data_IF_701060301669
#
_entry.id   IF_701060301669
#
_cell.length_a   1.000
_cell.length_b   1.000
_cell.length_c   1.000
_cell.angle_alpha   90.00
_cell.angle_beta   90.00
_cell.angle_gamma   90.00
#
_symmetry.space_group_name_H-M   'P 1'
#
loop_
_entity.id
_entity.type
_entity.pdbx_description
1 polymer ?
#
# COMPACT_ATOMS: atom_id res chain seq x y z
N UNK A 1 -31.47 46.07 51.11
CA UNK A 1 -29.37 45.23 51.22
C UNK A 1 -29.67 43.95 51.26
N UNK A 2 -30.63 43.24 50.88
CA UNK A 2 -30.67 42.00 50.70
C UNK A 2 -31.00 41.50 49.50
N UNK A 3 -31.22 42.57 48.18
CA UNK A 3 -31.90 42.40 47.17
C UNK A 3 -30.47 43.06 46.28
N UNK A 4 -29.64 43.61 46.43
CA UNK A 4 -28.70 44.63 46.18
C UNK A 4 -27.38 43.33 46.23
N UNK A 5 -27.57 42.57 47.09
CA UNK A 5 -26.36 41.65 47.11
C UNK A 5 -26.47 40.11 46.52
N UNK A 6 -28.01 39.51 46.51
CA UNK A 6 -28.49 38.84 45.67
C UNK A 6 -27.90 39.01 43.51
N UNK A 7 -27.99 40.76 43.53
CA UNK A 7 -27.94 41.03 42.13
C UNK A 7 -26.21 40.74 41.91
N UNK A 8 -25.45 41.20 42.89
CA UNK A 8 -24.26 41.69 42.83
C UNK A 8 -23.50 40.03 42.38
N UNK A 9 -24.03 38.99 43.27
CA UNK A 9 -23.77 37.43 43.21
C UNK A 9 -23.86 37.31 41.87
N UNK A 10 -24.95 37.38 41.24
CA UNK A 10 -25.55 36.35 40.14
C UNK A 10 -24.37 37.58 38.79
N UNK A 11 -24.45 38.94 38.82
CA UNK A 11 -23.67 39.35 38.41
C UNK A 11 -22.05 38.55 37.92
N UNK A 12 -21.74 38.54 38.89
CA UNK A 12 -19.74 37.47 39.41
C UNK A 12 -20.54 36.35 38.82
N UNK A 13 -21.36 35.43 39.23
CA UNK A 13 -21.87 34.36 38.64
C UNK A 13 -21.45 34.59 36.75
N UNK A 14 -22.29 35.63 36.17
CA UNK A 14 -22.56 35.34 35.01
C UNK A 14 -21.09 35.93 34.25
N UNK A 15 -20.26 37.04 34.76
CA UNK A 15 -18.95 37.44 34.31
C UNK A 15 -18.06 36.01 34.45
N UNK A 16 -18.21 35.37 35.46
CA UNK A 16 -17.28 34.35 35.44
C UNK A 16 -17.67 33.17 34.44
N UNK A 17 -19.49 33.08 34.36
CA UNK A 17 -19.48 32.08 33.18
C UNK A 17 -19.29 32.44 32.07
N UNK A 18 -18.77 34.03 31.71
CA UNK A 18 -18.31 34.12 30.07
C UNK A 18 -17.04 34.12 30.45
N UNK A 19 -16.34 34.51 30.78
CA UNK A 19 -15.47 33.82 31.07
C UNK A 19 -14.47 32.87 30.59
N UNK A 20 -15.02 31.88 31.30
CA UNK A 20 -14.86 30.33 31.21
C UNK A 20 -15.44 29.83 29.57
N UNK A 21 -16.79 30.19 29.46
CA UNK A 21 -16.88 29.94 28.38
C UNK A 21 -15.81 30.87 26.80
N UNK A 22 -15.49 31.87 27.21
CA UNK A 22 -14.28 32.24 26.01
C UNK A 22 -12.95 31.49 25.92
N UNK A 23 -12.58 31.24 27.55
CA UNK A 23 -11.52 29.94 28.27
C UNK A 23 -11.49 28.80 27.00
N UNK A 24 -12.72 28.02 26.71
CA UNK A 24 -13.21 26.76 26.44
C UNK A 24 -13.24 27.24 25.04
N UNK A 25 -13.68 28.10 24.21
CA UNK A 25 -13.72 28.20 23.05
C UNK A 25 -12.07 28.29 22.44
N UNK A 26 -11.58 29.56 23.07
CA UNK A 26 -9.99 28.97 22.73
C UNK A 26 -9.32 28.08 22.94
N UNK A 27 -9.59 26.89 24.08
CA UNK A 27 -8.74 25.59 24.34
C UNK A 27 -9.22 24.69 22.80
N UNK A 28 -10.55 24.62 22.61
CA UNK A 28 -10.99 24.11 21.21
C UNK A 28 -10.73 24.49 20.28
N UNK A 29 -10.15 25.65 19.50
CA UNK A 29 -9.40 26.11 18.82
C UNK A 29 -8.12 26.01 18.62
N UNK A 30 -7.34 26.03 19.76
CA UNK A 30 -5.81 24.71 19.61
C UNK A 30 -6.17 23.33 19.34
N UNK A 31 -7.08 22.75 20.33
CA UNK A 31 -6.94 21.20 20.01
C UNK A 31 -7.42 20.47 18.59
N UNK A 32 -8.71 21.88 18.02
CA UNK A 32 -8.53 21.43 16.41
C UNK A 32 -7.28 21.44 15.70
N UNK A 33 -6.56 22.47 15.91
CA UNK A 33 -5.38 23.36 15.32
C UNK A 33 -3.96 22.19 15.41
N UNK A 34 -4.19 21.47 16.60
CA UNK A 34 -2.80 20.74 17.29
C UNK A 34 -3.46 18.91 16.33
N UNK A 35 -4.70 18.81 16.61
CA UNK A 35 -5.36 17.39 16.37
C UNK A 35 -5.06 17.43 14.25
N UNK A 36 -5.48 18.59 13.89
CA UNK A 36 -4.41 18.65 12.48
C UNK A 36 -3.53 18.81 11.96
N UNK A 37 -2.59 19.46 12.69
CA UNK A 37 -1.32 19.17 12.84
C UNK A 37 -0.86 17.64 13.12
N UNK A 38 -1.08 17.26 14.42
CA UNK A 38 -1.02 15.17 14.50
C UNK A 38 -1.57 14.52 12.75
N UNK A 39 -2.51 15.27 12.41
CA UNK A 39 -2.94 13.97 11.44
C UNK A 39 -2.13 14.26 9.92
N UNK A 40 -1.26 15.44 10.34
CA UNK A 40 -0.20 15.94 8.99
C UNK A 40 0.61 14.71 9.07
N UNK A 41 0.95 15.01 10.41
CA UNK A 41 2.38 14.83 10.55
C UNK A 41 2.49 12.68 10.32
N UNK A 42 1.19 12.56 10.85
CA UNK A 42 1.26 10.88 10.89
C UNK A 42 0.83 10.66 9.41
N UNK A 43 0.75 11.30 8.60
CA UNK A 43 0.38 11.06 6.61
C UNK A 43 1.95 11.23 6.42
N UNK A 44 2.81 12.32 6.80
CA UNK A 44 4.10 12.11 6.67
C UNK A 44 5.10 11.34 7.17
N UNK A 45 4.84 10.76 8.65
CA UNK A 45 5.40 9.55 9.01
C UNK A 45 4.94 8.37 7.60
N UNK A 46 3.79 7.89 7.41
CA UNK A 46 3.48 7.14 6.21
C UNK A 46 4.14 7.70 5.27
N UNK A 47 4.53 8.37 4.56
CA UNK A 47 4.81 8.59 3.18
C UNK A 47 6.60 8.45 3.67
N UNK A 48 7.08 8.72 4.43
CA UNK A 48 9.28 8.51 5.33
C UNK A 48 8.86 6.95 5.22
N UNK A 49 7.92 6.49 5.66
CA UNK A 49 7.91 4.85 5.93
C UNK A 49 8.04 4.08 4.23
N UNK A 50 7.08 4.63 4.12
CA UNK A 50 6.98 4.30 2.55
C UNK A 50 8.54 4.54 1.69
N UNK A 51 8.87 5.64 1.93
CA UNK A 51 10.26 5.98 1.39
C UNK A 51 11.18 5.05 1.64
N UNK A 52 11.48 4.84 2.93
CA UNK A 52 12.80 3.55 3.49
C UNK A 52 12.42 2.10 3.16
N UNK A 53 11.09 2.10 3.24
CA UNK A 53 10.31 0.81 2.59
C UNK A 53 11.30 0.26 1.52
N UNK A 54 11.25 1.69 0.17
CA UNK A 54 12.15 1.29 -0.84
C UNK A 54 13.59 0.89 -0.69
N UNK A 55 14.43 1.09 0.19
CA UNK A 55 15.91 0.90 0.73
C UNK A 55 15.82 -0.43 0.98
N UNK A 56 14.74 -0.99 1.90
CA UNK A 56 14.99 -2.29 2.48
C UNK A 56 15.20 -3.58 1.54
N UNK A 57 14.83 -3.48 0.67
CA UNK A 57 14.52 -4.63 0.31
C UNK A 57 15.02 -4.66 -1.53
N UNK A 58 16.20 -5.45 -1.50
CA UNK A 58 16.54 -5.66 -3.01
C UNK A 58 16.60 -6.78 -3.36
N UNK A 59 16.13 -7.35 -5.08
CA UNK A 59 15.29 -8.18 -5.58
C UNK A 59 16.21 -8.59 -7.09
N UNK A 60 16.23 -9.82 -6.76
CA UNK A 60 16.96 -10.32 -8.18
C UNK A 60 15.75 -11.07 -8.87
N UNK A 61 15.97 -11.38 -10.18
CA UNK A 61 15.02 -12.21 -11.10
C UNK A 61 16.27 -13.04 -11.74
N UNK A 62 16.00 -14.31 -11.54
CA UNK A 62 16.69 -15.17 -11.88
C UNK A 62 16.37 -16.11 -12.90
N UNK A 63 14.99 -16.08 -13.12
CA UNK A 63 14.71 -16.86 -14.42
C UNK A 63 13.00 -15.76 -14.58
N UNK A 64 12.84 -15.74 -15.60
CA UNK A 64 13.12 -15.70 -16.97
C UNK A 64 14.06 -14.80 -16.94
N UNK A 65 14.90 -14.86 -18.12
CA UNK A 65 16.12 -13.91 -18.43
C UNK A 65 15.21 -13.06 -19.37
N UNK A 66 15.77 -12.04 -19.56
CA UNK A 66 15.06 -10.59 -20.32
C UNK A 66 15.37 -11.13 -21.68
N UNK A 67 14.19 -10.87 -22.28
CA UNK A 67 14.45 -11.31 -23.55
C UNK A 67 13.72 -12.82 -24.24
N UNK A 68 13.82 -13.38 -23.05
CA UNK A 68 13.35 -14.92 -23.26
C UNK A 68 12.05 -15.09 -23.52
N UNK A 69 11.81 -16.03 -24.41
CA UNK A 69 10.84 -16.45 -25.11
C UNK A 69 10.42 -17.74 -24.86
N UNK A 70 9.03 -17.55 -23.96
CA UNK A 70 8.08 -18.13 -23.31
C UNK A 70 6.84 -19.13 -23.66
N UNK A 71 7.21 -20.41 -23.44
CA UNK A 71 5.63 -20.87 -24.06
C UNK A 71 4.47 -20.41 -23.14
N UNK A 72 3.32 -20.71 -23.86
CA UNK A 72 1.99 -20.07 -23.07
C UNK A 72 1.84 -20.36 -21.61
N UNK A 73 1.95 -21.42 -20.65
CA UNK A 73 2.35 -21.54 -19.44
C UNK A 73 3.76 -21.69 -19.39
N UNK A 74 4.25 -20.59 -18.26
CA UNK A 74 5.67 -20.66 -17.71
C UNK A 74 5.63 -20.93 -16.47
N UNK A 75 6.08 -21.91 -15.99
CA UNK A 75 6.58 -22.54 -14.47
C UNK A 75 7.92 -22.30 -14.11
N UNK A 76 7.96 -21.11 -13.55
CA UNK A 76 9.03 -20.71 -12.87
C UNK A 76 9.33 -19.09 -13.23
N UNK A 77 9.04 -18.34 -13.08
CA UNK A 77 9.44 -16.69 -12.75
C UNK A 77 9.90 -17.19 -10.97
N UNK A 78 11.35 -16.66 -11.05
CA UNK A 78 12.28 -16.91 -9.76
C UNK A 78 13.21 -16.44 -9.46
N UNK A 79 13.83 -15.94 -8.29
CA UNK A 79 14.78 -15.30 -7.98
C UNK A 79 15.05 -14.91 -6.48
N UNK A 80 16.17 -14.39 -6.15
CA UNK A 80 16.52 -14.10 -4.72
C UNK A 80 16.34 -12.31 -4.14
N UNK A 81 16.68 -12.81 -2.94
CA UNK A 81 16.13 -10.98 -2.19
C UNK A 81 16.89 -10.77 -1.15
N UNK A 82 17.42 -9.79 -0.97
CA UNK A 82 18.19 -9.10 0.36
C UNK A 82 17.68 -8.57 1.33
N UNK A 83 17.35 -8.43 2.65
CA UNK A 83 16.52 -7.50 3.62
C UNK A 83 15.36 -8.75 3.72
N UNK A 84 14.38 -7.76 3.97
CA UNK A 84 13.43 -8.46 4.85
C UNK A 84 12.14 -7.59 4.52
N UNK A 85 11.30 -8.63 3.75
CA UNK A 85 9.85 -8.36 3.32
C UNK A 85 8.83 -7.70 5.26
N UNK A 86 8.64 -6.02 4.65
CA UNK A 86 7.89 -5.78 5.90
C UNK A 86 6.55 -6.16 6.17
N UNK A 87 5.86 -6.43 7.35
CA UNK A 87 5.15 -7.01 7.60
C UNK A 87 4.02 -6.42 6.98
N UNK A 88 3.13 -7.38 6.70
CA UNK A 88 1.60 -7.21 5.80
C UNK A 88 1.68 -7.02 4.31
N UNK A 89 2.98 -6.92 4.04
CA UNK A 89 3.57 -6.89 2.44
C UNK A 89 3.42 -8.44 1.94
N UNK A 90 3.13 -8.57 0.67
CA UNK A 90 3.22 -9.84 0.20
C UNK A 90 4.28 -9.57 -1.61
N UNK A 91 4.92 -10.66 -1.75
CA UNK A 91 5.18 -10.47 -3.12
C UNK A 91 4.58 -10.72 -4.24
N UNK A 92 4.71 -10.26 -5.61
CA UNK A 92 3.44 -10.74 -6.26
C UNK A 92 3.93 -10.36 -7.42
N UNK A 93 3.73 -10.81 -8.89
CA UNK A 93 3.72 -11.56 -9.88
C UNK A 93 2.58 -10.49 -11.18
N UNK A 94 2.74 -10.22 -11.46
CA UNK A 94 1.78 -9.68 -12.52
C UNK A 94 1.94 -10.12 -14.05
N UNK A 95 1.41 -10.59 -15.17
CA UNK A 95 2.24 -10.79 -16.41
C UNK A 95 1.58 -9.51 -16.84
N UNK A 96 2.41 -8.08 -17.55
CA UNK A 96 1.68 -7.26 -18.16
C UNK A 96 1.72 -6.85 -19.90
N UNK A 97 1.13 -6.82 -20.53
CA UNK A 97 1.09 -6.50 -21.87
C UNK A 97 1.20 -5.16 -22.61
N UNK A 98 0.78 -4.55 -23.66
CA UNK A 98 1.31 -3.02 -24.00
C UNK A 98 -0.14 -2.32 -23.14
N UNK A 99 -0.71 -2.47 -22.50
CA UNK A 99 -1.85 -1.96 -22.15
C UNK A 99 -2.33 -2.50 -20.66
N UNK A 100 -2.50 -3.56 -20.38
CA UNK A 100 -3.19 -4.02 -19.29
C UNK A 100 -2.14 -4.88 -18.29
N UNK A 101 -2.39 -4.70 -17.43
CA UNK A 101 -1.70 -5.82 -16.04
C UNK A 101 -2.45 -6.91 -16.10
N UNK A 102 -2.20 -8.42 -15.69
CA UNK A 102 -2.90 -9.54 -15.42
C UNK A 102 -2.60 -10.28 -14.49
N UNK A 103 -3.33 -10.60 -13.89
CA UNK A 103 -3.15 -11.36 -12.08
C UNK A 103 -2.51 -12.86 -12.76
N UNK A 104 -1.77 -13.01 -12.14
CA UNK A 104 -0.98 -14.69 -11.94
C UNK A 104 -1.27 -15.07 -10.72
N UNK A 105 -1.93 -16.82 -11.02
CA UNK A 105 -1.88 -17.26 -9.97
C UNK A 105 -1.88 -18.77 -9.77
N UNK A 106 -1.28 -19.19 -8.62
CA UNK A 106 -1.43 -19.11 -7.29
C UNK A 106 -0.62 -17.58 -6.89
N UNK A 107 -0.48 -17.02 -5.33
CA UNK A 107 0.45 -16.22 -5.17
C UNK A 107 1.63 -16.52 -5.61
N UNK A 108 2.94 -15.56 -5.25
CA UNK A 108 4.01 -16.18 -5.12
C UNK A 108 4.48 -16.61 -3.99
N UNK A 109 5.39 -17.45 -4.02
CA UNK A 109 5.94 -18.56 -2.95
C UNK A 109 6.83 -17.39 -2.36
N UNK A 110 7.28 -17.53 -0.96
CA UNK A 110 8.59 -16.78 -0.10
C UNK A 110 9.25 -17.83 0.24
N UNK A 111 9.97 -17.93 0.58
CA UNK A 111 10.82 -18.75 1.00
C UNK A 111 12.15 -17.88 1.80
N UNK A 112 11.17 -17.46 3.11
CA UNK A 112 12.20 -16.47 4.23
C UNK A 112 13.22 -16.64 4.54
N UNK A 113 13.43 -17.98 4.96
CA UNK A 113 14.23 -18.46 5.42
C UNK A 113 15.55 -18.96 4.46
N UNK A 114 15.59 -19.03 2.95
CA UNK A 114 16.29 -19.11 1.74
C UNK A 114 16.67 -17.73 1.13
N UNK A 115 15.62 -16.83 1.59
CA UNK A 115 15.93 -15.33 1.16
C UNK A 115 15.63 -15.96 -0.41
N UNK A 116 14.83 -17.07 -0.90
CA UNK A 116 14.20 -17.25 -2.47
C UNK A 116 12.43 -17.04 -2.33
N UNK A 117 12.32 -16.72 -3.90
CA UNK A 117 10.74 -16.58 -3.85
C UNK A 117 10.56 -16.94 -5.57
N UNK A 118 9.61 -17.76 -5.74
CA UNK A 118 9.01 -18.53 -7.04
C UNK A 118 7.51 -17.97 -7.01
N UNK A 119 7.34 -17.94 -8.26
CA UNK A 119 5.82 -17.75 -9.21
C UNK A 119 5.87 -18.90 -10.45
N UNK A 120 4.78 -19.32 -9.91
CA UNK A 120 4.87 -20.57 -10.95
C UNK A 120 3.14 -20.43 -11.76
N UNK A 121 2.65 -21.75 -12.99
CA UNK A 121 1.95 -20.83 -14.38
C UNK A 121 1.68 -19.53 -14.24
N UNK A 122 2.77 -19.28 -14.83
CA UNK A 122 2.93 -17.30 -15.36
C UNK A 122 2.19 -17.42 -16.82
N UNK A 123 0.87 -17.31 -16.84
CA UNK A 123 -0.07 -17.43 -18.28
C UNK A 123 0.16 -15.99 -19.15
N UNK A 124 0.52 -16.36 -20.45
CA UNK A 124 0.61 -15.41 -21.53
C UNK A 124 0.00 -15.62 -22.38
N UNK A 125 -1.33 -14.91 -22.30
CA UNK A 125 -2.65 -15.38 -23.33
C UNK A 125 -2.98 -15.50 -24.93
N UNK A 126 -1.74 -13.89 -25.26
CA UNK A 126 -1.79 -13.75 -26.26
C UNK A 126 -0.41 -13.76 -26.87
N UNK A 127 0.23 -13.99 -28.24
CA UNK A 127 1.74 -13.90 -28.76
C UNK A 127 1.78 -12.62 -28.34
N UNK A 128 3.34 -12.79 -28.74
CA UNK A 128 3.78 -10.80 -28.37
C UNK A 128 4.54 -10.68 -27.21
N UNK A 129 5.39 -9.68 -27.38
CA UNK A 129 5.51 -8.94 -26.04
C UNK A 129 5.43 -9.10 -24.62
N UNK A 130 5.53 -9.13 -23.87
CA UNK A 130 4.90 -9.43 -22.20
C UNK A 130 5.86 -8.26 -21.43
N UNK A 131 5.39 -7.96 -20.06
CA UNK A 131 6.10 -7.80 -19.43
C UNK A 131 5.98 -8.84 -17.80
N UNK A 132 6.81 -9.12 -16.89
CA UNK A 132 6.95 -9.70 -15.34
C UNK A 132 6.97 -8.45 -14.68
N UNK A 133 5.88 -7.97 -14.47
CA UNK A 133 6.15 -7.43 -12.89
C UNK A 133 6.07 -7.97 -12.24
N UNK A 134 7.35 -7.86 -11.03
CA UNK A 134 7.76 -8.07 -9.64
C UNK A 134 7.39 -7.23 -8.93
N UNK A 135 6.50 -7.49 -8.15
CA UNK A 135 5.89 -5.86 -7.24
C UNK A 135 5.63 -6.62 -5.30
N UNK A 136 5.79 -5.43 -5.04
CA UNK A 136 5.23 -5.29 -2.99
C UNK A 136 3.90 -4.81 -3.07
N UNK A 137 3.14 -5.56 -2.96
CA UNK A 137 1.51 -5.14 -2.54
C UNK A 137 1.87 -5.20 -0.75
N UNK A 138 0.97 -3.95 -0.22
CA UNK A 138 0.56 -3.85 0.99
C UNK A 138 -0.47 -4.99 1.41
N UNK A 139 -0.93 -4.83 2.70
CA UNK A 139 -2.43 -5.41 2.60
C UNK A 139 -3.11 -5.11 2.74
N UNK A 140 -3.93 -3.78 1.83
CA UNK A 140 -5.01 -3.83 1.33
C UNK A 140 -5.12 -4.34 -0.42
N UNK A 141 -3.47 -3.79 -1.35
CA UNK A 141 -3.35 -4.38 -2.35
C UNK A 141 -3.57 -5.88 -2.64
N UNK A 142 -2.95 -6.49 -1.56
CA UNK A 142 -2.40 -8.27 -1.41
C UNK A 142 -4.47 -8.78 -1.04
N UNK A 143 -5.04 -8.11 -0.43
CA UNK A 143 -6.48 -8.37 -0.15
C UNK A 143 -6.88 -8.43 -1.62
N UNK A 144 -6.82 -7.39 -2.51
CA UNK A 144 -7.71 -6.79 -3.49
C UNK A 144 -6.96 -7.89 -4.62
N UNK A 145 -6.44 -8.43 -4.67
CA UNK A 145 -5.64 -9.36 -5.63
C UNK A 145 -6.22 -10.72 -5.00
N UNK A 146 -6.10 -11.53 -3.77
CA UNK A 146 -6.70 -12.72 -3.58
C UNK A 146 -8.02 -12.29 -3.66
N UNK A 147 -8.65 -11.56 -3.22
CA UNK A 147 -10.78 -11.31 -3.72
C UNK A 147 -10.69 -11.86 -5.57
N UNK A 148 -9.99 -10.94 -5.96
CA UNK A 148 -10.13 -11.39 -7.67
C UNK A 148 -9.70 -12.61 -8.00
N UNK A 149 -8.76 -13.29 -7.11
CA UNK A 149 -8.31 -14.50 -7.68
C UNK A 149 -9.32 -15.51 -7.10
N UNK A 150 -9.81 -15.46 -6.38
CA UNK A 150 -10.70 -16.17 -5.63
C UNK A 150 -12.33 -16.12 -6.58
N UNK A 151 -12.61 -15.09 -6.74
CA UNK A 151 -13.91 -14.54 -7.57
C UNK A 151 -13.51 -15.16 -9.22
N UNK A 152 -12.30 -15.40 -9.73
CA UNK A 152 -11.43 -16.25 -11.24
C UNK A 152 -11.74 -15.00 -11.57
N UNK A 153 -11.52 -13.89 -11.61
CA UNK A 153 -11.75 -12.30 -11.94
C UNK A 153 -9.99 -12.14 -13.08
N UNK A 154 -9.57 -12.68 -13.95
CA UNK A 154 -8.83 -12.76 -14.85
C UNK A 154 -8.84 -11.72 -16.03
N UNK A 155 -9.60 -10.93 -15.51
CA UNK A 155 -9.81 -9.53 -16.80
C UNK A 155 -8.62 -8.90 -16.46
N UNK A 156 -7.92 -8.26 -17.69
CA UNK A 156 -7.05 -7.26 -17.54
C UNK A 156 -7.39 -5.88 -16.63
N UNK A 157 -6.49 -5.34 -16.23
CA UNK A 157 -6.87 -4.24 -15.56
C UNK A 157 -5.49 -2.80 -15.95
N UNK A 158 -5.72 -1.46 -16.66
CA UNK A 158 -4.95 -0.51 -16.71
C UNK A 158 -4.42 0.06 -15.99
N UNK A 159 -4.23 0.28 -14.71
CA UNK A 159 -3.81 0.79 -13.49
C UNK A 159 -3.17 -0.27 -12.48
N UNK A 160 -2.38 0.29 -11.83
CA UNK A 160 -1.92 -0.78 -10.86
C UNK A 160 -2.66 -0.29 -9.47
N UNK A 161 -3.27 -1.01 -8.85
CA UNK A 161 -4.02 -0.51 -7.65
C UNK A 161 -3.02 -0.11 -6.56
N UNK A 162 -3.75 0.66 -6.17
CA UNK A 162 -3.06 1.68 -5.07
C UNK A 162 -2.46 0.41 -3.47
N UNK A 163 -1.24 0.95 -3.38
CA UNK A 163 -0.62 -0.33 -2.14
C UNK A 163 0.23 -1.51 -2.88
N UNK A 164 0.05 -0.86 -4.11
CA UNK A 164 1.44 -2.30 -5.40
C UNK A 164 2.15 -1.39 -5.92
N UNK A 165 3.69 -1.71 -5.65
CA UNK A 165 4.66 -0.86 -5.98
C UNK A 165 5.38 -1.81 -6.90
N UNK A 166 5.81 -1.93 -8.33
CA UNK A 166 6.90 -2.58 -8.83
C UNK A 166 7.99 -2.72 -8.55
N UNK A 167 8.51 -3.60 -8.18
CA UNK A 167 10.43 -4.00 -7.63
C UNK A 167 11.38 -4.08 -8.84
N UNK A 168 10.47 -4.88 -9.92
CA UNK A 168 11.41 -5.13 -11.03
C UNK A 168 10.52 -5.21 -12.15
N UNK A 169 10.93 -5.10 -13.36
CA UNK A 169 10.50 -5.73 -14.86
C UNK A 169 11.37 -6.91 -14.99
N UNK A 170 10.42 -8.23 -16.10
CA UNK A 170 11.11 -8.69 -17.00
C UNK A 170 10.48 -8.59 -18.03
N UNK A 171 11.55 -7.96 -19.46
CA UNK A 171 10.92 -8.24 -20.90
C UNK A 171 10.83 -9.56 -20.98
N UNK A 172 9.95 -10.03 -22.18
CA UNK A 172 9.83 -11.66 -22.60
C UNK A 172 8.74 -11.35 -23.81
N UNK A 173 9.12 -12.66 -24.29
CA UNK A 173 8.24 -12.94 -25.82
C UNK A 173 6.96 -14.24 -25.74
N UNK A 174 6.64 -13.91 -25.94
CA UNK A 174 5.72 -15.28 -26.23
C UNK A 174 5.61 -15.40 -27.79
N UNK A 175 5.28 -16.54 -28.32
CA UNK A 175 5.36 -17.23 -29.67
C UNK A 175 4.22 -17.81 -29.89
#
# INVERSE_FOLDING_TARGET
MKETVGLVTALIALITAVVNFYLTMQQDVEINAQKAAVEAQQHAIEEIRGLAFRFALDITVDKPMEGEILPPVYDGMEGSFQGSIPLGHEIWVLAKDRYNYFLVYPPTQVAHAAHRWSQTNVRLTAPGEWQLALCLANQSASTWLRDRAEKKDWSGFERLPSGLEILRYVKVERK
#
